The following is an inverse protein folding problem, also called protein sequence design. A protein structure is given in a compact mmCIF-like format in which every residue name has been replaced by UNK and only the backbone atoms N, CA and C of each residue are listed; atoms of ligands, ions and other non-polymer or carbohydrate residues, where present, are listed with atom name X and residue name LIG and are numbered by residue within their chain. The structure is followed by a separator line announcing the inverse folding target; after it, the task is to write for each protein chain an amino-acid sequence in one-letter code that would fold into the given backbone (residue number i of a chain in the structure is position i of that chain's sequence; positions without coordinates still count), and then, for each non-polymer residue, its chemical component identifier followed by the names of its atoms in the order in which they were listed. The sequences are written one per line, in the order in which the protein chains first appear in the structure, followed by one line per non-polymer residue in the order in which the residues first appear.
data_IF_472081354641
#
_entry.id   IF_472081354641
#
_cell.length_a   1.000
_cell.length_b   1.000
_cell.length_c   1.000
_cell.angle_alpha   90.00
_cell.angle_beta   90.00
_cell.angle_gamma   90.00
#
_symmetry.space_group_name_H-M   'P 1'
#
loop_
_entity.id
_entity.type
_entity.pdbx_description
1 polymer ?
#
# COMPACT_ATOMS: atom_id res chain seq x y z
N UNK A 1 -37.44 7.18 -13.11
CA UNK A 1 -36.24 6.07 -12.93
C UNK A 1 -34.68 7.15 -13.20
N UNK A 2 -34.79 8.37 -13.17
CA UNK A 2 -34.22 9.26 -12.60
C UNK A 2 -33.97 9.89 -11.11
N UNK A 3 -34.82 9.53 -10.45
CA UNK A 3 -34.79 9.61 -9.41
C UNK A 3 -34.36 8.61 -8.18
N UNK A 4 -34.25 7.56 -8.35
CA UNK A 4 -34.43 6.36 -7.47
C UNK A 4 -32.34 6.41 -7.88
N UNK A 5 -31.55 6.52 -8.61
CA UNK A 5 -30.36 6.84 -8.47
C UNK A 5 -29.68 7.84 -7.48
N UNK A 6 -30.35 8.78 -7.94
CA UNK A 6 -29.89 10.02 -6.86
C UNK A 6 -30.46 9.81 -5.23
N UNK A 7 -31.19 9.61 -5.11
CA UNK A 7 -31.49 8.74 -3.53
C UNK A 7 -30.61 7.30 -2.64
N UNK A 8 -29.94 6.96 -3.73
CA UNK A 8 -29.04 5.68 -3.12
C UNK A 8 -27.51 6.69 -3.19
N UNK A 9 -27.50 7.57 -4.20
CA UNK A 9 -26.17 7.97 -3.88
C UNK A 9 -26.39 9.17 -2.56
N UNK A 10 -27.07 9.69 -1.72
CA UNK A 10 -27.34 10.89 -1.11
C UNK A 10 -27.33 9.72 0.28
N UNK A 11 -27.78 8.44 0.29
CA UNK A 11 -27.82 7.69 1.97
C UNK A 11 -26.68 7.01 2.03
N UNK A 12 -25.80 7.01 1.18
CA UNK A 12 -24.47 6.51 1.39
C UNK A 12 -23.58 7.52 1.59
N UNK A 13 -23.70 9.08 1.46
CA UNK A 13 -23.19 10.04 1.78
C UNK A 13 -23.16 10.44 3.49
N UNK A 14 -24.40 10.29 3.63
CA UNK A 14 -24.61 10.38 5.11
C UNK A 14 -24.14 9.29 6.29
N UNK A 15 -24.02 8.21 5.65
CA UNK A 15 -23.36 7.07 6.58
C UNK A 15 -21.98 7.51 7.26
N UNK A 16 -21.85 7.93 5.71
CA UNK A 16 -19.49 8.46 5.73
C UNK A 16 -19.52 9.80 6.29
N UNK A 17 -20.49 10.61 6.23
CA UNK A 17 -20.64 11.96 7.34
C UNK A 17 -21.09 11.83 8.75
N UNK A 18 -21.36 10.74 9.22
CA UNK A 18 -21.98 10.27 10.31
C UNK A 18 -20.59 9.51 11.04
N UNK A 19 -20.50 8.65 10.24
CA UNK A 19 -18.85 8.02 10.81
C UNK A 19 -18.07 9.60 10.60
N UNK A 20 -17.31 10.12 10.47
CA UNK A 20 -16.71 11.64 10.10
C UNK A 20 -16.88 12.26 11.32
N UNK A 21 -18.21 12.50 11.63
CA UNK A 21 -18.90 13.24 12.77
C UNK A 21 -18.43 12.72 13.91
N UNK A 22 -18.53 11.25 14.07
CA UNK A 22 -18.06 10.56 15.47
C UNK A 22 -16.61 10.40 15.21
N UNK A 23 -15.40 10.40 14.50
CA UNK A 23 -14.01 10.58 14.61
C UNK A 23 -13.42 11.74 14.86
N UNK A 24 -12.78 12.28 15.85
CA UNK A 24 -12.24 13.25 16.30
C UNK A 24 -11.61 14.52 14.80
N UNK A 25 -11.20 15.12 15.06
CA UNK A 25 -10.44 16.46 14.03
C UNK A 25 -9.73 16.02 13.38
N UNK A 26 -8.81 15.50 14.50
CA UNK A 26 -7.42 15.12 13.86
C UNK A 26 -7.62 13.94 12.74
N UNK A 27 -8.40 12.95 13.22
CA UNK A 27 -8.56 11.64 12.47
C UNK A 27 -9.14 11.62 10.91
N UNK A 28 -9.75 12.91 10.79
CA UNK A 28 -10.66 13.31 9.52
C UNK A 28 -9.70 14.17 8.34
N UNK A 29 -8.67 14.81 9.20
CA UNK A 29 -7.80 15.24 8.51
C UNK A 29 -6.62 14.43 8.19
N UNK A 30 -6.26 13.50 8.91
CA UNK A 30 -5.18 12.25 8.26
C UNK A 30 -6.01 11.60 7.16
N UNK A 31 -7.13 11.11 7.47
CA UNK A 31 -7.85 10.42 6.42
C UNK A 31 -8.00 11.10 5.27
N UNK A 32 -8.41 12.48 5.40
CA UNK A 32 -8.55 13.09 4.00
C UNK A 32 -7.57 13.48 2.74
N UNK A 33 -6.08 13.11 4.05
CA UNK A 33 -4.88 13.19 3.52
C UNK A 33 -4.47 12.03 2.87
N UNK A 34 -5.03 10.98 3.57
CA UNK A 34 -4.64 9.57 3.14
C UNK A 34 -5.49 8.72 1.46
N UNK A 35 -6.60 9.37 1.57
CA UNK A 35 -7.33 9.63 0.64
C UNK A 35 -7.29 10.29 -1.12
N UNK A 36 -6.29 11.41 -0.95
CA UNK A 36 -6.14 11.94 -2.13
C UNK A 36 -5.23 10.90 -2.67
N UNK A 37 -3.91 10.22 -2.12
CA UNK A 37 -3.24 9.45 -3.04
C UNK A 37 -4.18 7.53 -2.46
N UNK A 38 -4.90 7.52 -2.34
CA UNK A 38 -5.04 5.92 -2.49
C UNK A 38 -5.96 5.61 -3.20
N UNK A 39 -6.08 4.35 -3.25
CA UNK A 39 -7.02 3.74 -4.51
C UNK A 39 -8.38 3.34 -3.62
N UNK A 40 -8.10 2.88 -2.62
CA UNK A 40 -8.94 2.07 -1.69
C UNK A 40 -8.84 2.21 -0.41
N UNK A 41 -9.86 2.39 0.17
CA UNK A 41 -9.94 2.39 1.76
C UNK A 41 -10.70 1.73 1.86
N UNK A 42 -10.69 0.42 2.82
CA UNK A 42 -11.48 -0.51 3.36
C UNK A 42 -11.39 -0.38 4.87
N UNK A 43 -12.79 -0.05 5.90
CA UNK A 43 -13.06 -0.53 7.03
C UNK A 43 -13.11 -1.90 7.39
N UNK A 44 -12.25 -2.80 8.17
CA UNK A 44 -12.83 -4.04 8.93
C UNK A 44 -12.90 -4.25 9.85
N UNK A 45 -14.24 -4.66 10.33
CA UNK A 45 -14.16 -5.40 11.56
C UNK A 45 -13.39 -6.85 11.86
N UNK A 46 -12.82 -6.75 12.53
CA UNK A 46 -11.76 -8.05 12.58
C UNK A 46 -12.14 -9.03 13.67
N UNK A 47 -13.67 -8.92 14.11
CA UNK A 47 -14.26 -9.70 14.90
C UNK A 47 -15.28 -10.73 14.14
N UNK A 48 -16.18 -9.39 13.48
CA UNK A 48 -16.96 -10.14 12.01
C UNK A 48 -16.28 -10.75 10.71
N UNK A 49 -15.37 -9.98 10.52
CA UNK A 49 -15.00 -10.47 9.25
C UNK A 49 -15.60 -9.46 8.10
N UNK A 50 -16.39 -8.83 8.50
CA UNK A 50 -17.23 -7.90 7.72
C UNK A 50 -17.02 -6.58 7.05
N UNK A 51 -16.69 -6.05 5.94
CA UNK A 51 -15.96 -4.97 5.40
C UNK A 51 -16.61 -3.65 5.27
N UNK A 52 -16.90 -3.00 5.08
CA UNK A 52 -17.10 -1.06 4.21
C UNK A 52 -16.38 -0.65 3.48
N UNK A 53 -16.49 -0.11 2.37
CA UNK A 53 -15.75 0.24 1.41
C UNK A 53 -15.76 2.04 1.85
N UNK A 54 -14.86 2.45 2.56
CA UNK A 54 -15.00 4.08 2.85
C UNK A 54 -14.70 4.75 1.94
N UNK A 55 -13.38 4.40 0.79
CA UNK A 55 -13.29 5.13 -0.21
C UNK A 55 -12.99 4.78 -1.00
N UNK A 56 -13.09 4.82 -2.52
CA UNK A 56 -12.79 4.77 -3.88
C UNK A 56 -12.30 5.56 -4.65
N UNK A 57 -10.47 5.43 -4.85
CA UNK A 57 -10.28 6.50 -5.56
C UNK A 57 -10.31 7.25 -7.18
N UNK A 58 -10.07 7.80 -8.13
CA UNK A 58 -10.27 7.85 -9.35
C UNK A 58 -9.64 6.71 -10.25
N UNK A 59 -8.78 6.47 -9.79
CA UNK A 59 -7.97 5.57 -10.07
C UNK A 59 -8.21 3.92 -9.92
N UNK A 60 -8.78 3.23 -10.57
CA UNK A 60 -9.58 2.27 -10.61
C UNK A 60 -8.27 0.37 -10.31
N UNK A 61 -8.44 0.19 -8.92
CA UNK A 61 -7.22 -0.34 -9.08
C UNK A 61 -7.61 -1.54 -9.62
N UNK A 62 -9.40 -2.39 -9.38
CA UNK A 62 -9.50 -3.03 -9.99
C UNK A 62 -10.17 -3.19 -11.20
N UNK A 63 -10.66 -3.31 -12.27
CA UNK A 63 -12.10 -2.78 -13.04
C UNK A 63 -13.28 -3.52 -12.54
N UNK A 64 -13.37 -3.92 -11.65
CA UNK A 64 -14.57 -4.47 -10.99
C UNK A 64 -14.44 -3.34 -9.36
N UNK A 65 -15.52 -2.70 -9.66
CA UNK A 65 -16.52 -2.27 -8.27
C UNK A 65 -16.74 -3.05 -6.59
N UNK A 66 -16.44 -2.74 -5.91
CA UNK A 66 -15.80 -3.68 -4.54
C UNK A 66 -17.03 -3.17 -4.19
N UNK A 67 -18.07 -4.34 -4.03
CA UNK A 67 -18.66 -3.67 -2.86
C UNK A 67 -18.54 -3.58 -1.11
N UNK A 68 -19.18 -3.34 -0.14
CA UNK A 68 -19.31 -4.13 0.95
C UNK A 68 -19.16 -5.24 0.49
N UNK A 69 -18.89 -6.48 2.22
CA UNK A 69 -18.57 -7.84 2.26
C UNK A 69 -17.84 -8.61 3.44
N UNK A 70 -17.45 -9.53 3.19
CA UNK A 70 -16.58 -10.58 3.83
C UNK A 70 -15.35 -9.79 3.16
N UNK A 71 -14.03 -10.05 4.72
CA UNK A 71 -12.43 -9.54 4.01
C UNK A 71 -12.08 -10.57 3.53
N UNK A 72 -12.20 -11.94 4.11
CA UNK A 72 -12.09 -13.67 3.17
C UNK A 72 -12.29 -13.57 1.57
N UNK A 73 -13.35 -12.70 1.53
CA UNK A 73 -14.01 -12.84 0.00
C UNK A 73 -13.30 -11.91 -1.21
N UNK A 74 -13.21 -10.72 -0.14
CA UNK A 74 -12.07 -9.55 -0.55
C UNK A 74 -11.06 -10.49 -0.81
N UNK A 75 -10.16 -10.76 -0.18
CA UNK A 75 -9.43 -11.29 -0.59
C UNK A 75 -9.24 -12.47 -1.87
N UNK A 76 -10.08 -13.15 -1.43
CA UNK A 76 -10.21 -14.43 -2.52
C UNK A 76 -10.32 -13.82 -3.97
N UNK A 77 -11.81 -12.64 -4.13
CA UNK A 77 -12.42 -12.66 -5.17
C UNK A 77 -11.65 -11.63 -5.76
N UNK A 78 -11.45 -10.27 -5.13
CA UNK A 78 -10.49 -9.12 -5.60
C UNK A 78 -9.25 -9.08 -5.63
N UNK A 79 -8.58 -9.49 -4.69
CA UNK A 79 -7.03 -9.13 -4.41
C UNK A 79 -6.27 -10.58 -5.41
N UNK A 80 -6.57 -11.66 -4.59
CA UNK A 80 -5.59 -12.99 -5.08
C UNK A 80 -6.12 -13.05 -7.22
N UNK A 81 -6.79 -12.84 -7.29
CA UNK A 81 -6.78 -13.20 -9.24
C UNK A 81 -6.17 -12.18 -9.60
N UNK A 82 -5.70 -11.16 -9.19
CA UNK A 82 -5.11 -9.90 -9.69
C UNK A 82 -4.07 -9.32 -9.32
N UNK A 83 -3.62 -10.47 -8.13
CA UNK A 83 -2.29 -9.96 -7.36
C UNK A 83 -1.09 -10.54 -8.51
N UNK A 84 0.00 -10.40 -8.60
CA UNK A 84 1.18 -11.31 -9.51
C UNK A 84 1.34 -12.55 -8.71
N UNK A 85 1.54 -13.94 -9.25
CA UNK A 85 1.39 -15.26 -8.87
C UNK A 85 2.47 -15.26 -7.31
N UNK A 86 3.57 -14.92 -7.53
CA UNK A 86 4.68 -14.88 -7.02
C UNK A 86 5.11 -14.22 -5.71
N UNK A 87 4.24 -12.72 -5.98
CA UNK A 87 4.09 -11.76 -4.90
C UNK A 87 3.03 -12.30 -4.11
N UNK A 88 1.64 -12.87 -4.27
CA UNK A 88 0.66 -13.55 -3.95
C UNK A 88 0.86 -14.77 -2.46
N UNK A 89 1.88 -15.64 -3.21
CA UNK A 89 2.14 -16.42 -2.35
C UNK A 89 3.39 -15.60 -1.22
N UNK A 90 3.48 -14.55 -1.16
CA UNK A 90 4.66 -14.05 0.19
C UNK A 90 3.40 -13.66 0.93
N UNK A 91 2.60 -13.08 0.59
CA UNK A 91 1.46 -11.72 1.21
C UNK A 91 0.17 -12.15 1.76
N UNK A 92 0.13 -13.65 1.02
CA UNK A 92 -1.36 -14.38 1.22
C UNK A 92 -1.33 -14.41 2.73
N UNK A 93 -0.55 -14.84 3.18
CA UNK A 93 -0.81 -15.60 4.82
C UNK A 93 -0.85 -14.72 5.82
N UNK A 94 0.08 -13.78 5.16
CA UNK A 94 -0.12 -11.78 6.07
C UNK A 94 -1.09 -11.22 6.15
N UNK A 95 -2.03 -11.44 5.27
CA UNK A 95 -2.96 -10.82 4.76
C UNK A 95 -4.08 -11.21 5.46
N UNK A 96 -4.11 -12.51 6.26
CA UNK A 96 -5.36 -13.06 6.83
C UNK A 96 -5.44 -12.55 8.04
N UNK A 97 -7.04 -12.02 8.62
CA UNK A 97 -7.29 -11.76 9.26
C UNK A 97 -6.89 -12.10 10.88
N UNK A 98 -6.70 -14.07 10.82
CA UNK A 98 -6.13 -14.11 11.94
C UNK A 98 -4.60 -13.58 12.28
N UNK A 99 -3.65 -13.29 11.49
CA UNK A 99 -2.58 -13.34 11.49
C UNK A 99 -2.55 -11.35 11.93
N UNK A 100 -2.96 -10.77 10.99
CA UNK A 100 -2.92 -9.24 11.18
C UNK A 100 -3.95 -8.91 12.90
N UNK A 101 -4.62 -10.01 13.16
CA UNK A 101 -5.31 -10.04 14.63
C UNK A 101 -4.05 -10.20 15.49
N UNK A 102 -3.45 -10.78 14.82
CA UNK A 102 -2.15 -11.67 16.57
C UNK A 102 -0.37 -10.19 16.04
N UNK A 103 -0.67 -9.76 14.65
CA UNK A 103 0.01 -8.55 14.62
C UNK A 103 0.23 -7.19 15.69
N UNK A 104 -1.58 -7.41 15.32
CA UNK A 104 -1.87 -6.26 16.49
C UNK A 104 -2.03 -6.30 17.78
N UNK A 105 -2.04 -7.88 18.58
CA UNK A 105 -2.26 -8.13 20.09
C UNK A 105 -0.13 -7.81 20.31
N UNK A 106 0.45 -8.16 19.15
CA UNK A 106 2.25 -7.73 20.30
C UNK A 106 2.20 -6.05 19.77
N UNK A 107 0.98 -5.61 19.46
CA UNK A 107 1.47 -4.02 20.57
C UNK A 107 1.90 -3.15 19.02
N UNK A 108 1.99 -3.88 17.25
CA UNK A 108 2.19 -3.09 16.52
C UNK A 108 0.45 -2.18 16.16
N UNK A 109 0.91 -0.64 16.12
CA UNK A 109 -0.21 0.07 15.70
C UNK A 109 -0.42 -0.34 14.35
N UNK A 110 0.24 -0.65 13.40
CA UNK A 110 0.14 -0.88 11.97
C UNK A 110 1.05 -1.85 11.12
N UNK A 111 0.55 -2.35 10.31
CA UNK A 111 1.49 -3.32 9.49
C UNK A 111 1.13 -3.45 8.06
N UNK A 112 2.24 -3.14 6.96
CA UNK A 112 2.46 -2.88 5.57
C UNK A 112 2.90 -4.03 4.71
N UNK A 113 2.71 -4.11 3.80
CA UNK A 113 3.12 -5.21 2.45
C UNK A 113 2.92 -4.67 0.88
N UNK A 114 3.73 -4.72 -0.07
CA UNK A 114 3.50 -4.44 -0.97
C UNK A 114 3.82 -5.57 -1.87
N UNK A 115 2.74 -5.57 -2.98
CA UNK A 115 2.22 -6.25 -3.95
C UNK A 115 2.09 -5.79 -4.99
N UNK A 116 2.94 -6.56 -6.74
CA UNK A 116 1.86 -6.49 -7.79
C UNK A 116 0.52 -6.38 -8.26
N UNK A 117 -0.52 -5.54 -8.42
CA UNK A 117 -1.73 -5.76 -8.76
C UNK A 117 -2.15 -5.67 -10.14
N UNK A 118 -2.74 -6.16 -10.97
CA UNK A 118 -3.09 -5.95 -12.67
C UNK A 118 -4.48 -4.52 -12.13
N UNK A 119 -3.60 -4.01 -12.73
CA UNK A 119 -4.64 -2.53 -13.74
C UNK A 119 -4.31 -2.51 -14.85
N UNK A 120 -5.58 -2.96 -15.46
CA UNK A 120 -5.67 -3.09 -16.71
C UNK A 120 -4.86 -3.94 -17.50
N UNK A 121 -3.83 -3.77 -18.09
CA UNK A 121 -2.71 -4.77 -18.95
C UNK A 121 -1.68 -4.85 -18.29
N UNK A 122 -0.87 -4.04 -17.21
CA UNK A 122 -0.31 -3.92 -16.34
C UNK A 122 0.20 -4.21 -15.33
N UNK A 123 1.03 -4.79 -14.56
CA UNK A 123 1.47 -4.61 -13.00
C UNK A 123 1.32 -3.27 -12.84
N UNK A 124 1.12 -2.97 -11.55
CA UNK A 124 1.70 -1.92 -10.76
C UNK A 124 2.13 -2.35 -9.60
N UNK A 125 2.66 -1.68 -8.86
CA UNK A 125 3.03 -1.71 -7.13
C UNK A 125 2.23 -0.80 -6.45
N UNK A 126 1.24 -1.61 -5.14
CA UNK A 126 0.82 -1.49 -4.77
C UNK A 126 1.13 -1.57 -3.05
N UNK A 127 0.97 -0.75 -2.14
CA UNK A 127 1.12 -0.63 -0.52
C UNK A 127 0.39 -0.89 -0.05
N UNK A 128 -0.31 -2.12 0.41
CA UNK A 128 -1.64 -1.93 1.54
C UNK A 128 -1.28 -1.84 3.04
N UNK A 129 -1.86 -0.95 3.13
CA UNK A 129 -1.56 -0.63 5.01
C UNK A 129 -2.20 -0.82 5.91
N UNK A 130 -2.17 -1.77 7.08
CA UNK A 130 -3.22 -2.05 8.32
C UNK A 130 -2.82 -1.12 9.12
N UNK A 131 -4.16 -0.65 9.36
CA UNK A 131 -3.99 -0.17 10.46
C UNK A 131 -5.28 0.10 12.03
N UNK A 132 -4.47 -0.52 13.03
CA UNK A 132 -5.83 -0.51 13.95
C UNK A 132 -6.93 0.83 14.07
N UNK A 133 -7.47 0.73 14.54
CA UNK A 133 -8.54 2.16 15.00
C UNK A 133 -8.57 1.79 16.47
N UNK A 134 -7.74 2.22 17.35
CA UNK A 134 -8.20 2.56 18.76
C UNK A 134 -8.46 3.97 19.00
N UNK A 135 -10.09 4.12 18.79
CA UNK A 135 -10.33 5.32 19.10
C UNK A 135 -11.87 5.16 20.13
N UNK A 136 -11.95 6.05 21.36
CA UNK A 136 -12.83 5.99 22.40
C UNK A 136 -14.44 5.66 21.49
N UNK A 137 -14.19 6.25 20.18
CA UNK A 137 -16.26 6.81 19.40
C UNK A 137 -15.61 5.00 18.42
N UNK A 138 -15.03 4.69 18.22
CA UNK A 138 -14.97 3.36 17.38
C UNK A 138 -15.17 2.21 18.29
N UNK A 139 -15.74 0.96 17.80
CA UNK A 139 -15.74 -0.59 17.91
C UNK A 139 -14.22 -1.11 18.36
N UNK A 140 -14.10 -1.46 19.57
CA UNK A 140 -13.07 -2.35 19.73
C UNK A 140 -12.78 -3.41 18.45
N UNK A 141 -11.48 -3.40 17.83
CA UNK A 141 -11.86 -4.67 17.10
C UNK A 141 -11.84 -3.97 15.73
N UNK A 142 -11.23 -3.06 15.25
CA UNK A 142 -11.75 -2.26 13.65
C UNK A 142 -10.21 -2.04 13.28
N UNK A 143 -10.00 -2.06 12.17
CA UNK A 143 -8.88 -1.58 11.25
C UNK A 143 -9.18 -0.97 9.92
N UNK A 144 -8.26 -0.24 9.87
CA UNK A 144 -8.38 0.55 8.26
C UNK A 144 -7.56 -0.40 7.48
N UNK A 145 -7.91 -0.63 6.27
CA UNK A 145 -6.94 -1.17 5.05
C UNK A 145 -6.70 -0.03 4.20
N UNK A 146 -6.22 0.54 3.78
CA UNK A 146 -5.74 1.26 2.72
C UNK A 146 -4.62 1.17 1.89
N UNK A 147 -5.34 0.76 0.49
CA UNK A 147 -4.34 0.45 -0.77
C UNK A 147 -4.08 1.61 -1.35
N UNK A 148 -2.67 1.75 -1.89
CA UNK A 148 -1.96 3.29 -2.40
C UNK A 148 -1.08 2.60 -3.75
N UNK A 149 -0.74 3.36 -4.48
CA UNK A 149 -0.41 3.06 -6.03
C UNK A 149 1.04 3.85 -5.45
N UNK A 150 2.30 2.93 -5.33
CA UNK A 150 3.29 3.18 -5.54
C UNK A 150 4.70 2.92 -6.18
N UNK A 151 4.15 2.46 -7.53
CA UNK A 151 4.70 2.55 -8.57
C UNK A 151 5.80 3.48 -8.97
N UNK A 152 5.36 4.82 -9.03
CA UNK A 152 6.59 6.17 -9.20
C UNK A 152 7.26 6.09 -8.30
N UNK A 153 6.91 5.71 -6.60
CA UNK A 153 8.61 5.42 -6.05
C UNK A 153 9.69 4.49 -6.43
N UNK A 154 8.97 3.01 -6.83
CA UNK A 154 9.51 1.72 -7.31
C UNK A 154 10.27 2.36 -8.44
N UNK A 155 9.77 3.05 -9.46
CA UNK A 155 10.25 3.69 -10.60
C UNK A 155 11.58 4.70 -10.01
N UNK A 156 11.36 5.65 -9.07
CA UNK A 156 12.63 6.33 -8.52
C UNK A 156 13.46 5.51 -7.93
N UNK A 157 13.32 4.83 -7.21
CA UNK A 157 13.80 3.57 -6.56
C UNK A 157 15.11 2.81 -7.23
N UNK A 158 14.84 2.77 -8.47
CA UNK A 158 15.28 1.43 -9.48
C UNK A 158 16.27 2.38 -9.98
N UNK A 159 15.72 3.60 -10.52
CA UNK A 159 16.28 4.58 -11.12
C UNK A 159 17.62 5.38 -10.22
N UNK A 160 17.58 5.97 -8.82
CA UNK A 160 18.53 6.25 -8.20
C UNK A 160 19.83 4.71 -7.84
N UNK A 161 18.78 3.81 -7.85
CA UNK A 161 20.15 2.52 -7.39
C UNK A 161 21.08 1.83 -8.87
N UNK A 162 20.03 2.09 -9.87
CA UNK A 162 21.18 1.69 -11.15
C UNK A 162 22.06 3.16 -11.20
N UNK A 163 22.01 4.34 -11.33
CA UNK A 163 22.71 5.57 -10.68
C UNK A 163 23.93 5.13 -9.73
N UNK A 164 23.66 4.54 -8.95
CA UNK A 164 24.21 4.70 -7.94
C UNK A 164 25.36 3.53 -8.18
N UNK A 165 24.87 2.28 -8.72
CA UNK A 165 25.53 1.61 -9.30
C UNK A 165 26.58 1.77 -10.31
N UNK A 166 26.49 2.39 -11.58
CA UNK A 166 26.99 2.91 -12.26
C UNK A 166 28.48 4.01 -12.15
N UNK A 167 27.91 5.10 -10.90
CA UNK A 167 28.78 5.86 -10.15
C UNK A 167 29.99 5.06 -9.44
N UNK A 168 29.48 3.48 -8.86
CA UNK A 168 30.11 3.04 -7.79
C UNK A 168 31.34 2.39 -8.61
N UNK A 169 30.62 1.65 -9.62
CA UNK A 169 31.79 1.06 -10.55
C UNK A 169 32.56 2.14 -11.87
N UNK A 170 32.28 3.16 -11.67
CA UNK A 170 33.45 4.31 -12.18
C UNK A 170 34.15 4.81 -10.85
N UNK A 171 33.62 4.81 -10.07
CA UNK A 171 34.73 5.17 -8.83
C UNK A 171 35.81 4.17 -8.94
N UNK A 172 35.19 2.82 -8.77
CA UNK A 172 36.46 1.80 -9.00
C UNK A 172 37.19 1.44 -9.70
N UNK A 173 37.08 1.91 -11.03
CA UNK A 173 37.42 1.66 -12.46
C UNK A 173 38.72 2.83 -12.30
N UNK A 174 38.19 4.04 -11.43
CA UNK A 174 39.46 5.03 -11.56
C UNK A 174 40.39 4.94 -10.82
N UNK A 175 39.96 4.31 -9.42
CA UNK A 175 40.59 4.09 -8.23
C UNK A 175 41.88 2.43 -8.42
N UNK A 176 41.59 2.06 -9.60
CA UNK A 176 42.64 1.10 -9.93
C UNK A 176 43.38 1.26 -10.93
N UNK A 177 42.82 2.72 -12.09
CA UNK A 177 43.56 3.02 -12.84
C UNK A 177 44.69 3.83 -12.16
N UNK A 178 44.17 4.85 -11.02
CA UNK A 178 45.45 5.71 -9.97
C UNK A 178 46.35 4.70 -9.26
N UNK A 179 45.82 3.05 -8.64
CA UNK A 179 47.07 2.46 -8.18
C UNK A 179 47.93 1.93 -9.14
N UNK A 180 47.33 1.50 -10.28
CA UNK A 180 48.46 0.72 -11.32
C UNK A 180 49.60 2.11 -11.73
N UNK A 181 49.07 3.61 -11.91
CA UNK A 181 49.72 4.61 -12.41
C UNK A 181 50.78 5.29 -11.51
N UNK A 182 50.04 4.75 -9.49
CA UNK A 182 51.17 4.85 -8.69
C UNK A 182 52.29 3.95 -8.55
N UNK A 183 51.69 2.79 -9.34
CA UNK A 183 52.86 1.42 -8.85
C UNK A 183 53.93 1.55 -9.95
N UNK A 184 53.24 2.11 -11.25
CA UNK A 184 54.21 2.26 -12.31
C UNK A 184 55.07 3.83 -12.37
N UNK A 185 54.57 4.54 -11.73
CA UNK A 185 55.97 5.81 -11.17
C UNK A 185 56.76 5.33 -10.32
N UNK A 186 56.32 4.29 -9.36
CA UNK A 186 57.50 4.46 -7.83
C UNK A 186 58.22 3.15 -8.63
N UNK A 187 58.14 2.52 -9.61
CA UNK A 187 59.14 1.67 -10.89
C UNK A 187 60.29 2.49 -11.11
N UNK A 188 59.13 3.05 -12.15
CA UNK A 188 60.18 4.72 -12.60
C UNK A 188 61.21 5.35 -12.28
N UNK A 189 60.93 5.61 -10.80
CA UNK A 189 61.45 6.77 -9.62
C UNK A 189 62.86 5.36 -9.23
N UNK A 190 62.67 4.29 -9.17
CA UNK A 190 63.07 3.44 -8.62
C UNK A 190 64.37 3.35 -9.20
N UNK A 191 64.35 2.72 -10.52
CA UNK A 191 65.05 3.10 -11.48
C UNK A 191 66.32 3.92 -11.60
#
# INVERSE_FOLDING_TARGET
WEASSQKQSDEEGDTILDFLHKSGNESRQLLGALARNSLIILYVDMMSGEYKVYYRGNQRLLDKKIPDGYYGDFLKEYLAPNCEPSDWEKVRLKLKLSELSHTFLEQEESYECEARIKAKEAYRWVRFQFIRLDDENVMPGMMALIATDVQESHSRNEQLMNSLKDAYKSAEEANKAKSVFLSSMSHDIRT
#
